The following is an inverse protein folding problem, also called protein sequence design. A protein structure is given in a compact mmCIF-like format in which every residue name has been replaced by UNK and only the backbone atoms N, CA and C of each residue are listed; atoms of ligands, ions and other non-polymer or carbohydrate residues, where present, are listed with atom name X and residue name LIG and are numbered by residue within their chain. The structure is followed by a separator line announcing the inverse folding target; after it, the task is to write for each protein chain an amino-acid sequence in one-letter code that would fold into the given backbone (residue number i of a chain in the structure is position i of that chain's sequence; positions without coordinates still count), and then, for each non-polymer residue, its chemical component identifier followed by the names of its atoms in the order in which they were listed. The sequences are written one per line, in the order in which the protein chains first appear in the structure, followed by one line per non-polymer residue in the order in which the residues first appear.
data_IF_244839266944
#
_entry.id   IF_244839266944
#
_cell.length_a   1.000
_cell.length_b   1.000
_cell.length_c   1.000
_cell.angle_alpha   90.00
_cell.angle_beta   90.00
_cell.angle_gamma   90.00
#
_symmetry.space_group_name_H-M   'P 1'
#
loop_
_entity.id
_entity.type
_entity.pdbx_description
1 polymer ?
#
# COMPACT_ATOMS: atom_id res chain seq x y z
N UNK A 1 -1.94 -17.15 70.68
CA UNK A 1 -1.19 -17.85 69.99
C UNK A 1 -1.69 -18.40 68.79
N UNK A 2 -1.31 -17.96 67.57
CA UNK A 2 -1.50 -18.13 66.25
C UNK A 2 -1.21 -19.33 65.27
N UNK A 3 -1.93 -20.13 65.11
CA UNK A 3 -1.63 -20.87 63.89
C UNK A 3 -1.71 -20.87 62.46
N UNK A 4 -0.31 -21.34 61.98
CA UNK A 4 -0.04 -20.90 60.54
C UNK A 4 1.22 -22.20 60.13
N UNK A 5 0.72 -22.92 58.87
CA UNK A 5 1.57 -24.13 58.26
C UNK A 5 1.22 -24.52 56.75
N UNK A 6 2.55 -23.96 56.23
CA UNK A 6 2.29 -23.13 54.78
C UNK A 6 1.79 -24.79 53.81
N UNK A 7 1.96 -24.48 52.54
CA UNK A 7 1.66 -25.46 51.67
C UNK A 7 2.29 -26.41 50.87
N UNK A 8 1.19 -27.20 50.38
CA UNK A 8 1.95 -28.28 49.52
C UNK A 8 2.70 -27.93 48.32
N UNK A 9 3.53 -28.01 47.84
CA UNK A 9 4.06 -28.55 46.21
C UNK A 9 3.22 -29.22 45.18
N UNK A 10 2.76 -28.37 44.68
CA UNK A 10 2.60 -28.82 43.33
C UNK A 10 3.59 -29.28 42.46
N UNK A 11 3.74 -30.71 41.73
CA UNK A 11 4.58 -30.84 40.44
C UNK A 11 3.89 -30.52 39.20
N UNK A 12 4.03 -29.37 38.41
CA UNK A 12 3.88 -29.22 37.10
C UNK A 12 4.71 -30.16 36.16
N UNK A 13 4.07 -30.93 35.47
CA UNK A 13 5.34 -31.45 34.48
C UNK A 13 4.82 -31.20 33.02
N UNK A 14 5.51 -30.22 32.53
CA UNK A 14 5.43 -29.86 31.22
C UNK A 14 5.82 -30.53 30.26
N UNK A 15 4.61 -30.72 29.32
CA UNK A 15 4.85 -31.52 28.01
C UNK A 15 5.03 -30.47 26.85
N UNK A 16 6.20 -30.64 26.26
CA UNK A 16 6.17 -29.83 25.49
C UNK A 16 5.45 -30.29 23.80
N UNK A 17 4.91 -29.21 23.82
CA UNK A 17 3.86 -29.32 22.10
C UNK A 17 4.34 -29.43 21.21
N UNK A 18 4.48 -30.19 20.11
CA UNK A 18 4.35 -30.02 19.07
C UNK A 18 4.97 -28.81 18.58
N UNK A 19 6.23 -28.03 17.40
CA UNK A 19 6.53 -27.27 17.02
C UNK A 19 5.85 -27.38 15.10
N UNK A 20 4.89 -26.21 15.39
CA UNK A 20 4.13 -25.80 14.18
C UNK A 20 4.51 -24.42 13.69
N UNK A 21 5.87 -24.11 13.67
CA UNK A 21 5.99 -22.47 13.74
C UNK A 21 6.61 -22.56 11.98
N UNK A 22 7.24 -23.40 11.33
CA UNK A 22 8.52 -23.82 10.76
C UNK A 22 7.65 -22.81 9.05
N UNK A 23 6.42 -23.38 8.65
CA UNK A 23 5.65 -23.12 7.78
C UNK A 23 5.25 -21.97 6.93
N UNK A 24 5.42 -21.40 7.92
CA UNK A 24 4.55 -19.64 7.65
C UNK A 24 5.75 -18.94 7.01
N UNK A 25 7.07 -18.80 8.39
CA UNK A 25 8.60 -18.11 7.44
C UNK A 25 8.68 -18.06 5.29
N UNK A 26 8.66 -19.54 5.66
CA UNK A 26 9.10 -20.25 3.59
C UNK A 26 8.05 -19.12 2.58
N UNK A 27 7.01 -18.52 3.30
CA UNK A 27 5.97 -18.32 2.10
C UNK A 27 5.86 -16.67 1.90
N UNK A 28 6.90 -15.97 2.54
CA UNK A 28 7.06 -14.22 3.01
C UNK A 28 8.32 -13.66 2.03
N UNK A 29 9.22 -15.17 1.98
CA UNK A 29 10.26 -14.43 1.31
C UNK A 29 10.64 -14.85 -0.13
N UNK A 30 9.65 -15.78 -0.75
CA UNK A 30 9.78 -16.09 -2.00
C UNK A 30 8.90 -15.03 -2.90
N UNK A 31 8.15 -13.86 -2.39
CA UNK A 31 6.94 -13.03 -2.88
C UNK A 31 7.80 -11.69 -2.52
N UNK A 32 8.70 -11.49 -1.59
CA UNK A 32 9.54 -10.45 -1.38
C UNK A 32 10.36 -10.07 -3.14
N UNK A 33 11.15 -11.27 -3.24
CA UNK A 33 11.81 -10.95 -4.42
C UNK A 33 11.21 -10.40 -5.72
N UNK A 34 10.14 -10.71 -6.10
CA UNK A 34 9.22 -10.39 -7.29
C UNK A 34 8.84 -9.19 -7.10
N UNK A 35 8.03 -8.47 -5.71
CA UNK A 35 7.37 -7.86 -5.77
C UNK A 35 8.48 -6.46 -5.67
N UNK A 36 9.72 -6.62 -4.83
CA UNK A 36 10.59 -5.60 -4.75
C UNK A 36 11.43 -5.35 -6.54
N UNK A 37 11.08 -6.48 -7.21
CA UNK A 37 11.46 -6.36 -8.96
C UNK A 37 10.51 -5.47 -9.66
N UNK A 38 9.46 -5.78 -9.48
CA UNK A 38 8.45 -4.63 -9.50
C UNK A 38 8.05 -3.37 -9.08
N UNK A 39 8.48 -2.62 -7.65
CA UNK A 39 8.15 -1.45 -7.54
C UNK A 39 9.08 -1.05 -8.04
N UNK A 40 10.49 -1.88 -8.76
CA UNK A 40 11.88 -1.25 -9.18
C UNK A 40 11.87 -0.52 -10.61
N UNK A 41 10.70 -1.34 -11.36
CA UNK A 41 9.77 -0.94 -12.42
C UNK A 41 8.97 -0.02 -13.07
N UNK A 42 8.41 0.87 -11.59
CA UNK A 42 7.77 1.83 -11.83
C UNK A 42 8.68 3.11 -11.86
N UNK A 43 8.20 3.25 -13.39
CA UNK A 43 9.20 4.68 -13.52
C UNK A 43 8.18 5.83 -13.88
N UNK A 44 8.57 6.56 -13.51
CA UNK A 44 7.54 7.79 -13.11
C UNK A 44 7.10 8.17 -14.61
N UNK A 45 5.02 8.26 -14.62
CA UNK A 45 4.82 8.50 -15.77
C UNK A 45 5.46 9.80 -15.84
N UNK A 46 6.00 9.42 -17.66
CA UNK A 46 6.77 11.27 -18.16
C UNK A 46 5.36 11.79 -18.36
N UNK A 47 5.41 13.15 -17.66
CA UNK A 47 4.45 14.19 -17.79
C UNK A 47 5.36 14.99 -19.09
N UNK A 48 4.15 15.15 -19.86
CA UNK A 48 4.90 16.29 -21.10
C UNK A 48 5.16 17.05 -20.79
N UNK A 49 6.84 17.30 -20.94
CA UNK A 49 7.69 18.56 -20.27
C UNK A 49 6.51 19.69 -20.80
N UNK A 50 5.92 20.03 -21.88
CA UNK A 50 5.37 21.05 -22.85
C UNK A 50 3.97 21.39 -22.35
N UNK A 51 3.03 20.48 -22.18
CA UNK A 51 1.71 20.28 -21.54
C UNK A 51 1.01 19.61 -20.53
N UNK A 52 0.46 20.34 -19.75
CA UNK A 52 0.00 20.20 -18.17
C UNK A 52 -1.84 20.10 -18.32
N UNK A 53 -2.22 18.70 -18.06
CA UNK A 53 -4.03 18.90 -17.81
C UNK A 53 -3.94 18.97 -16.41
N UNK A 54 -5.13 19.47 -16.09
CA UNK A 54 -5.20 19.38 -14.44
C UNK A 54 -7.09 19.20 -14.57
N UNK A 55 -7.80 18.31 -13.91
CA UNK A 55 -8.78 18.04 -13.87
C UNK A 55 -9.59 18.52 -12.59
N UNK A 56 -10.49 18.44 -12.42
CA UNK A 56 -11.01 19.46 -11.21
C UNK A 56 -12.61 18.71 -11.78
N UNK A 57 -12.90 17.87 -10.59
CA UNK A 57 -14.89 17.43 -10.65
C UNK A 57 -15.02 18.76 -9.63
N UNK A 58 -15.65 19.27 -10.63
CA UNK A 58 -16.84 20.59 -9.92
C UNK A 58 -17.97 20.08 -8.99
N UNK A 59 -18.92 19.17 -9.38
CA UNK A 59 -20.13 19.00 -8.63
C UNK A 59 -20.52 17.22 -9.32
N UNK A 60 -21.18 16.61 -8.87
CA UNK A 60 -21.42 15.20 -8.89
C UNK A 60 -22.91 14.99 -7.72
N UNK A 61 -23.80 14.64 -9.08
CA UNK A 61 -25.47 14.37 -8.78
C UNK A 61 -25.73 12.77 -8.26
N UNK A 62 -24.81 12.19 -8.41
CA UNK A 62 -24.75 10.67 -8.37
C UNK A 62 -24.67 9.64 -9.25
N UNK A 63 -25.84 9.94 -10.28
CA UNK A 63 -26.00 9.67 -11.70
C UNK A 63 -24.70 10.32 -12.61
N UNK A 64 -24.36 11.27 -12.60
CA UNK A 64 -23.66 12.11 -13.35
C UNK A 64 -22.92 13.58 -12.82
N UNK A 65 -21.60 13.88 -13.65
CA UNK A 65 -20.34 14.81 -12.92
C UNK A 65 -20.45 15.98 -14.04
N UNK A 66 -19.81 16.96 -12.90
CA UNK A 66 -19.46 18.39 -14.19
C UNK A 66 -17.45 18.39 -14.18
N UNK A 67 -17.46 18.20 -14.68
CA UNK A 67 -15.61 18.02 -15.16
C UNK A 67 -15.28 19.70 -15.99
N UNK A 68 -14.37 20.20 -14.90
CA UNK A 68 -13.49 21.27 -15.57
C UNK A 68 -12.02 20.54 -15.73
N UNK A 69 -11.85 20.37 -17.23
CA UNK A 69 -10.32 20.86 -17.53
C UNK A 69 -9.44 21.94 -17.71
N UNK A 70 -8.32 22.17 -17.16
CA UNK A 70 -7.51 23.37 -17.49
C UNK A 70 -6.12 22.69 -18.35
N UNK A 71 -6.00 23.10 -19.38
CA UNK A 71 -4.93 23.00 -20.27
C UNK A 71 -3.70 23.98 -20.19
N UNK A 72 -2.70 23.64 -19.85
CA UNK A 72 -1.76 24.81 -19.47
C UNK A 72 -0.77 24.41 -20.76
N UNK A 73 -0.18 25.06 -21.79
CA UNK A 73 1.33 25.09 -22.60
C UNK A 73 2.28 25.95 -21.51
N UNK A 74 3.40 24.64 -20.83
CA UNK A 74 4.44 24.97 -20.45
C UNK A 74 6.01 25.17 -20.96
N UNK A 75 5.14 24.84 -22.45
CA UNK A 75 6.72 25.09 -23.39
C UNK A 75 6.86 26.42 -23.97
N UNK A 76 8.00 26.71 -24.88
CA UNK A 76 8.30 27.95 -25.65
C UNK A 76 7.14 27.65 -27.22
N UNK A 77 7.03 26.69 -27.64
CA UNK A 77 6.33 26.64 -28.95
C UNK A 77 4.79 26.54 -28.58
N UNK A 78 4.26 27.13 -29.74
CA UNK A 78 2.88 27.32 -29.00
C UNK A 78 2.38 25.87 -29.97
N UNK A 79 1.35 25.25 -29.16
CA UNK A 79 0.55 23.79 -29.47
C UNK A 79 -0.72 24.66 -30.31
N UNK A 80 -0.62 24.19 -31.65
CA UNK A 80 -1.54 24.96 -32.32
C UNK A 80 -2.59 23.68 -32.54
N UNK A 81 -3.00 22.46 -32.38
CA UNK A 81 -3.51 21.55 -32.05
C UNK A 81 -3.91 20.72 -30.72
N UNK A 82 -4.96 20.67 -30.32
CA UNK A 82 -4.48 19.93 -28.88
C UNK A 82 -5.93 19.19 -28.64
N UNK A 83 -5.69 17.93 -27.92
CA UNK A 83 -7.07 17.28 -27.69
C UNK A 83 -7.08 16.97 -26.24
N UNK A 84 -8.46 16.59 -25.67
CA UNK A 84 -8.77 15.68 -24.45
C UNK A 84 -9.26 14.53 -24.83
N UNK A 85 -8.59 13.72 -23.67
CA UNK A 85 -9.62 12.29 -24.65
C UNK A 85 -9.57 11.56 -23.19
#
# INVERSE_FOLDING_TARGET
MSTDTPPRRSRFRWIPLRSGRSKVIAGLTALAVPFAAMVGLATPAAAATSATATFTKKSDWGSGFEGQWTVKNTGTTALSSWTIE
#
